data_IF_885142024511
#
_entry.id   IF_885142024511
#
_cell.length_a   1.000
_cell.length_b   1.000
_cell.length_c   1.000
_cell.angle_alpha   90.00
_cell.angle_beta   90.00
_cell.angle_gamma   90.00
#
_symmetry.space_group_name_H-M   'P 1'
#
loop_
_entity.id
_entity.type
_entity.pdbx_description
1 polymer ?
#
# COMPACT_ATOMS: atom_id res chain seq x y z
N UNK A 1 -21.62 2.41 3.52
CA UNK A 1 -22.44 1.13 3.11
C UNK A 1 -22.08 0.75 1.85
N UNK A 2 -22.50 1.74 0.55
CA UNK A 2 -22.37 1.39 -0.68
C UNK A 2 -21.03 0.72 -0.96
N UNK A 3 -19.95 1.19 -0.57
CA UNK A 3 -18.80 1.05 -0.55
C UNK A 3 -18.61 -0.29 0.34
N UNK A 4 -18.35 -0.37 0.86
CA UNK A 4 -18.61 -1.50 1.77
C UNK A 4 -19.33 -2.91 1.03
N UNK A 5 -20.22 -2.47 0.14
CA UNK A 5 -20.71 -3.66 -0.07
C UNK A 5 -20.39 -3.90 -1.88
N UNK A 6 -19.43 -3.23 -2.45
CA UNK A 6 -19.41 -3.30 -3.74
C UNK A 6 -17.96 -3.10 -4.02
N UNK A 7 -17.24 -2.71 -3.73
CA UNK A 7 -15.96 -2.77 -3.06
C UNK A 7 -15.00 -4.49 -2.49
N UNK A 8 -14.28 -5.15 -3.48
CA UNK A 8 -13.62 -6.21 -3.47
C UNK A 8 -12.23 -6.38 -3.73
N UNK A 9 -11.72 -6.06 -2.86
CA UNK A 9 -9.64 -6.83 -2.77
C UNK A 9 -9.12 -5.60 -1.84
N UNK A 10 -10.40 -4.50 -1.31
CA UNK A 10 -9.60 -3.84 -0.27
C UNK A 10 -9.32 -4.44 1.05
N UNK A 11 -7.95 -3.62 1.31
CA UNK A 11 -7.25 -3.61 3.07
C UNK A 11 -8.71 -3.72 3.90
N UNK A 12 -8.89 -2.60 3.81
CA UNK A 12 -9.86 -1.48 4.87
C UNK A 12 -11.14 -0.88 3.99
N UNK A 13 -12.27 -0.79 4.29
CA UNK A 13 -13.03 0.25 3.77
C UNK A 13 -13.30 1.26 4.90
N UNK A 14 -13.06 2.11 5.33
CA UNK A 14 -13.39 3.02 6.16
C UNK A 14 -14.39 4.18 6.16
N UNK A 15 -14.80 4.76 7.40
CA UNK A 15 -15.34 6.13 7.67
C UNK A 15 -14.45 6.87 8.89
N UNK A 16 -13.48 7.51 8.79
CA UNK A 16 -13.37 8.30 9.48
C UNK A 16 -13.91 10.06 9.52
N UNK A 17 -13.78 10.18 11.14
CA UNK A 17 -14.45 11.87 11.31
C UNK A 17 -13.34 12.39 11.89
N UNK A 18 -12.57 13.32 11.79
CA UNK A 18 -11.64 14.42 11.99
C UNK A 18 -12.08 15.41 12.95
N UNK A 19 -12.97 15.88 13.37
CA UNK A 19 -13.81 16.84 13.76
C UNK A 19 -14.76 17.75 13.76
N UNK A 20 -14.28 18.20 12.04
CA UNK A 20 -14.68 18.89 10.85
C UNK A 20 -15.22 18.23 9.83
N UNK A 21 -14.71 16.94 9.14
CA UNK A 21 -15.17 16.80 8.01
C UNK A 21 -15.08 15.05 8.06
N UNK A 22 -15.89 14.38 7.14
CA UNK A 22 -15.82 13.09 7.20
C UNK A 22 -14.57 12.58 5.54
N UNK A 23 -13.49 11.25 6.06
CA UNK A 23 -12.99 11.11 5.38
C UNK A 23 -13.45 9.32 4.88
N UNK A 24 -14.19 9.53 4.00
CA UNK A 24 -14.35 8.03 3.58
C UNK A 24 -13.56 7.14 2.36
N UNK A 25 -13.75 5.74 2.54
CA UNK A 25 -12.36 5.43 1.36
C UNK A 25 -12.31 3.86 1.45
N UNK A 26 -11.74 3.07 0.19
CA UNK A 26 -11.39 1.94 0.60
C UNK A 26 -9.94 1.61 0.13
N UNK A 27 -8.90 1.26 1.06
CA UNK A 27 -8.00 1.32 0.31
C UNK A 27 -7.14 0.11 0.17
N UNK A 28 -6.27 -0.30 -0.95
CA UNK A 28 -6.33 -1.49 -1.69
C UNK A 28 -4.87 -2.35 -0.56
N UNK A 29 -4.02 -0.90 -0.27
CA UNK A 29 -3.05 -1.17 0.14
C UNK A 29 -2.81 -1.80 1.94
N UNK A 30 -1.77 -2.42 2.32
CA UNK A 30 -1.38 -2.20 3.44
C UNK A 30 0.15 -1.69 3.62
N UNK A 31 0.32 -0.47 4.18
CA UNK A 31 1.21 0.39 3.97
C UNK A 31 2.32 -0.35 5.09
N UNK A 32 1.78 -0.71 6.66
CA UNK A 32 2.17 -1.69 7.25
C UNK A 32 1.18 -2.24 8.41
N UNK A 33 1.42 -3.75 8.63
CA UNK A 33 0.52 -3.66 9.77
C UNK A 33 1.84 -4.30 10.87
N UNK A 34 1.40 -4.47 12.24
CA UNK A 34 2.79 -5.60 13.07
C UNK A 34 1.40 -6.23 14.16
N UNK A 35 2.10 -7.33 14.41
CA UNK A 35 0.88 -8.52 15.51
C UNK A 35 2.10 -9.19 15.62
N UNK A 36 2.09 -8.85 17.02
CA UNK A 36 3.26 -9.38 17.71
C UNK A 36 4.09 -9.53 17.52
N UNK A 37 4.89 -8.33 17.32
CA UNK A 37 6.61 -8.58 16.25
C UNK A 37 6.31 -8.53 14.87
N UNK A 38 5.64 -9.44 14.17
CA UNK A 38 5.36 -10.08 13.14
C UNK A 38 4.72 -8.50 12.48
N UNK A 39 6.00 -8.27 11.01
CA UNK A 39 5.57 -6.78 10.62
C UNK A 39 5.52 -7.78 9.10
N UNK A 40 4.16 -6.72 8.32
CA UNK A 40 4.15 -7.28 6.88
C UNK A 40 3.67 -5.72 6.03
N UNK A 41 3.94 -5.71 4.50
CA UNK A 41 4.13 -4.62 3.85
C UNK A 41 3.10 -5.26 2.48
N UNK A 42 2.75 -4.81 2.28
CA UNK A 42 1.88 -4.97 0.73
C UNK A 42 1.76 -3.83 -0.45
N UNK A 43 3.29 -3.91 -0.80
CA UNK A 43 3.79 -2.96 -1.74
C UNK A 43 2.39 -3.29 -2.94
N UNK A 44 2.37 -2.04 -3.30
CA UNK A 44 0.84 -2.64 -4.89
C UNK A 44 1.47 -1.55 -5.89
N UNK A 45 1.56 -1.92 -7.11
CA UNK A 45 1.91 -0.96 -8.71
C UNK A 45 1.28 -1.82 -9.64
N UNK A 46 1.06 -1.34 -10.53
CA UNK A 46 0.31 -1.24 -11.70
C UNK A 46 -1.06 -1.02 -11.78
N UNK A 47 -1.89 -1.02 -12.54
CA UNK A 47 -3.41 -0.95 -12.84
C UNK A 47 -3.83 -1.43 -14.12
N UNK A 48 -4.42 -2.77 -14.25
CA UNK A 48 -5.16 -3.57 -14.91
C UNK A 48 -6.39 -3.12 -15.07
N UNK A 49 -7.33 -2.35 -15.89
CA UNK A 49 -8.51 -2.47 -15.80
C UNK A 49 -8.97 -3.52 -16.71
N UNK A 50 -10.40 -3.71 -15.42
CA UNK A 50 -10.94 -5.09 -16.02
C UNK A 50 -11.97 -4.35 -17.06
N UNK A 51 -12.99 -5.15 -17.95
CA UNK A 51 -13.70 -4.30 -18.98
C UNK A 51 -15.33 -4.14 -17.58
N UNK A 52 -15.80 -3.39 -18.11
CA UNK A 52 -17.39 -2.67 -17.47
C UNK A 52 -18.31 -4.43 -17.81
N UNK A 53 -19.14 -4.43 -17.53
CA UNK A 53 -20.26 -5.18 -17.74
C UNK A 53 -21.16 -4.71 -19.03
N UNK A 54 -20.91 -5.58 -20.33
CA UNK A 54 -21.29 -5.25 -21.56
C UNK A 54 -20.00 -4.39 -22.32
N UNK A 55 -19.25 -4.74 -22.01
CA UNK A 55 -18.06 -4.78 -22.82
C UNK A 55 -17.37 -5.79 -23.05
N UNK A 56 -16.48 -6.27 -24.28
CA UNK A 56 -16.39 -7.54 -24.84
C UNK A 56 -15.12 -8.10 -23.82
N UNK A 57 -15.30 -9.14 -23.49
CA UNK A 57 -13.91 -9.26 -23.12
C UNK A 57 -13.17 -10.67 -23.85
N UNK A 58 -13.49 -10.53 -24.98
CA UNK A 58 -12.14 -10.65 -26.38
C UNK A 58 -11.03 -10.35 -25.71
N UNK A 59 -10.28 -11.23 -26.13
CA UNK A 59 -8.62 -10.85 -25.61
C UNK A 59 -7.81 -10.51 -24.46
N UNK A 60 -8.82 -10.44 -23.18
CA UNK A 60 -7.97 -9.82 -22.08
C UNK A 60 -7.31 -9.99 -21.13
N UNK A 61 -7.44 -11.85 -21.59
CA UNK A 61 -6.59 -12.89 -21.35
C UNK A 61 -4.83 -12.29 -22.12
N UNK A 62 -4.62 -11.95 -23.26
CA UNK A 62 -3.63 -11.04 -24.17
C UNK A 62 -3.49 -9.82 -23.74
N UNK A 63 -4.41 -8.76 -23.19
CA UNK A 63 -4.06 -8.16 -22.78
C UNK A 63 -3.57 -7.85 -21.36
N UNK A 64 -4.23 -8.90 -20.77
CA UNK A 64 -3.61 -8.86 -19.05
C UNK A 64 -1.74 -9.35 -19.30
N UNK A 65 -1.32 -10.69 -20.12
CA UNK A 65 -0.29 -10.70 -20.57
C UNK A 65 1.01 -9.61 -20.86
N UNK A 66 -0.14 -9.06 -21.83
CA UNK A 66 0.86 -7.73 -22.17
C UNK A 66 0.91 -6.39 -21.50
N UNK A 67 0.29 -6.15 -20.52
CA UNK A 67 0.46 -5.36 -18.71
C UNK A 67 1.86 -6.07 -18.10
N UNK A 68 1.35 -7.31 -17.83
CA UNK A 68 2.64 -8.14 -17.37
C UNK A 68 3.76 -8.11 -18.05
N UNK A 69 3.94 -8.03 -19.16
CA UNK A 69 5.50 -8.22 -19.84
C UNK A 69 5.29 -6.58 -20.28
N UNK A 70 4.90 -5.09 -19.85
CA UNK A 70 5.12 -3.92 -20.31
C UNK A 70 5.90 -3.71 -19.06
N UNK A 71 7.04 -3.02 -19.69
CA UNK A 71 8.51 -2.79 -18.90
C UNK A 71 8.61 -1.21 -17.67
N UNK A 72 7.59 -0.60 -18.43
CA UNK A 72 7.00 0.60 -17.38
C UNK A 72 6.49 -0.03 -15.76
N UNK A 73 5.56 -1.04 -15.99
CA UNK A 73 4.76 -1.06 -15.17
C UNK A 73 5.50 -2.48 -13.98
N UNK A 74 6.56 -2.97 -14.65
CA UNK A 74 7.41 -4.10 -14.07
C UNK A 74 8.70 -2.71 -13.10
N UNK A 75 8.93 -2.11 -14.02
CA UNK A 75 10.10 -0.99 -13.05
C UNK A 75 9.67 -0.14 -11.77
N UNK A 76 8.19 0.22 -12.54
CA UNK A 76 7.40 0.20 -11.28
C UNK A 76 7.46 -0.38 -10.47
N UNK A 77 6.77 -1.35 -10.22
CA UNK A 77 6.41 -2.16 -9.16
C UNK A 77 7.78 -2.65 -8.98
N UNK A 78 9.06 -2.64 -9.04
CA UNK A 78 10.60 -2.94 -8.45
C UNK A 78 10.50 -1.66 -7.91
N UNK A 79 10.60 -0.40 -8.67
CA UNK A 79 11.05 0.21 -7.68
C UNK A 79 10.12 0.49 -6.09
N UNK A 80 9.34 0.33 -5.91
CA UNK A 80 8.29 0.74 -5.16
C UNK A 80 8.66 -0.72 -4.02
N UNK A 81 8.97 -2.04 -4.67
CA UNK A 81 9.25 -2.90 -3.59
C UNK A 81 10.65 -2.32 -2.84
N UNK A 82 11.56 -1.84 -3.78
CA UNK A 82 12.73 -1.94 -3.99
C UNK A 82 12.77 -0.25 -2.10
N UNK A 83 12.10 0.44 -2.56
CA UNK A 83 11.95 1.40 -1.24
C UNK A 83 11.39 0.48 0.04
N UNK A 84 10.42 -0.08 -0.19
CA UNK A 84 9.66 -0.63 0.88
C UNK A 84 10.51 -1.64 1.23
N UNK A 85 11.33 -1.94 1.48
CA UNK A 85 12.49 -3.07 1.26
C UNK A 85 13.57 -2.32 2.39
N UNK A 86 13.89 -1.25 1.93
CA UNK A 86 14.65 -0.19 2.29
C UNK A 86 13.92 0.24 3.82
N UNK A 87 12.29 0.68 3.80
CA UNK A 87 11.89 0.76 5.08
C UNK A 87 11.92 -1.06 6.13
N UNK A 88 11.58 -2.15 5.71
CA UNK A 88 11.67 -3.12 5.94
C UNK A 88 13.32 -3.54 6.88
N UNK A 89 13.75 -2.84 5.83
CA UNK A 89 14.98 -3.01 6.92
C UNK A 89 15.77 -2.46 8.01
N UNK A 90 15.07 -1.07 7.64
CA UNK A 90 15.29 0.05 9.23
C UNK A 90 14.69 -0.64 10.35
N UNK A 91 13.54 -0.81 10.09
CA UNK A 91 12.32 -1.66 11.43
C UNK A 91 12.76 -2.83 11.65
N UNK A 92 13.37 -3.93 10.96
CA UNK A 92 13.42 -5.17 11.04
C UNK A 92 14.49 -5.74 11.56
N UNK A 93 14.72 -6.46 12.70
CA UNK A 93 16.09 -6.36 13.18
C UNK A 93 16.58 -8.09 12.58
N UNK A 94 15.89 -9.27 12.50
CA UNK A 94 16.26 -10.16 11.55
C UNK A 94 15.87 -10.58 9.68
N UNK A 95 16.03 -9.30 9.66
CA UNK A 95 16.04 -9.15 8.07
C UNK A 95 14.25 -9.14 7.56
N UNK A 96 14.27 -9.35 6.39
CA UNK A 96 12.81 -9.65 5.43
C UNK A 96 12.96 -10.67 4.67
N UNK A 97 11.27 -11.33 4.06
CA UNK A 97 11.15 -12.06 2.99
C UNK A 97 10.80 -11.28 2.52
N UNK A 98 10.62 -11.51 1.11
CA UNK A 98 9.94 -10.67 -0.08
C UNK A 98 9.42 -12.25 -1.12
N UNK A 99 7.91 -11.90 -1.39
CA UNK A 99 7.40 -13.12 -1.63
C UNK A 99 6.46 -12.44 -2.87
N UNK A 100 6.33 -12.78 -4.15
CA UNK A 100 5.88 -12.80 -5.19
C UNK A 100 6.48 -12.71 -6.54
N UNK A 101 5.88 -11.47 -7.95
CA UNK A 101 4.96 -10.85 -7.60
C UNK A 101 3.61 -11.36 -7.91
N UNK A 102 2.47 -11.44 -7.31
CA UNK A 102 1.26 -11.56 -7.53
C UNK A 102 0.09 -10.97 -8.09
N UNK A 103 -0.93 -11.39 -8.17
CA UNK A 103 -1.92 -10.47 -8.77
C UNK A 103 -2.85 -10.53 -7.53
N UNK A 104 -3.35 -9.10 -7.63
CA UNK A 104 -4.62 -8.66 -6.99
C UNK A 104 -5.67 -7.91 -7.22
N UNK A 105 -6.92 -8.91 -7.60
CA UNK A 105 -8.15 -8.87 -8.04
C UNK A 105 -8.76 -8.04 -7.09
N UNK A 106 -9.66 -6.85 -7.69
CA UNK A 106 -10.63 -6.07 -7.18
C UNK A 106 -11.51 -5.84 -7.99
N UNK A 107 -12.23 -4.79 -7.68
CA UNK A 107 -13.95 -5.11 -8.13
C UNK A 107 -14.17 -4.42 -9.42
N UNK A 108 -12.57 -3.56 -10.38
CA UNK A 108 -12.91 -3.66 -11.27
C UNK A 108 -11.49 -3.08 -12.18
N UNK A 109 -10.28 -3.70 -11.41
CA UNK A 109 -9.00 -3.77 -12.10
C UNK A 109 -8.45 -4.85 -11.21
N UNK A 110 -7.10 -5.22 -11.59
CA UNK A 110 -6.05 -5.84 -11.20
C UNK A 110 -4.84 -4.87 -10.95
N UNK A 111 -4.09 -5.41 -9.68
CA UNK A 111 -2.97 -4.83 -9.37
C UNK A 111 -2.01 -5.81 -9.41
N UNK A 112 -0.55 -5.63 -9.56
CA UNK A 112 0.39 -6.21 -9.12
C UNK A 112 0.87 -5.71 -7.38
N UNK A 113 1.20 -6.99 -6.81
CA UNK A 113 1.31 -6.67 -5.53
C UNK A 113 2.44 -7.62 -5.49
N UNK A 114 3.27 -7.10 -3.84
CA UNK A 114 4.54 -8.30 -3.15
C UNK A 114 4.13 -8.21 -1.51
N UNK A 115 4.34 -9.51 -1.35
CA UNK A 115 4.43 -9.35 0.22
C UNK A 115 5.40 -9.34 0.80
N UNK A 116 5.71 -8.14 1.77
CA UNK A 116 6.85 -7.88 2.75
C UNK A 116 6.89 -8.86 4.04
N UNK A 117 7.98 -9.65 4.52
CA UNK A 117 7.30 -9.74 5.99
C UNK A 117 8.77 -9.87 6.79
N UNK A 118 8.93 -9.70 8.35
CA UNK A 118 9.69 -9.22 8.99
C UNK A 118 9.47 -9.36 10.54
N UNK A 119 9.88 -8.66 11.09
CA UNK A 119 10.25 -8.93 12.59
C UNK A 119 10.49 -7.90 13.26
N UNK A 120 10.14 -7.04 14.07
CA UNK A 120 10.51 -5.65 14.65
C UNK A 120 10.03 -6.04 16.29
N UNK A 121 11.03 -5.16 17.53
CA UNK A 121 10.50 -5.38 18.54
C UNK A 121 9.85 -3.42 19.18
N UNK A 122 9.79 -2.79 18.01
CA UNK A 122 10.19 -1.43 18.26
C UNK A 122 8.55 -1.35 18.31
N UNK A 123 8.32 0.19 19.07
CA UNK A 123 6.87 0.56 19.27
C UNK A 123 6.42 0.72 17.89
N UNK A 124 5.25 0.38 17.52
CA UNK A 124 4.54 0.61 16.37
C UNK A 124 4.46 2.51 16.07
N UNK A 125 3.89 3.18 16.75
CA UNK A 125 4.31 4.49 16.59
C UNK A 125 5.59 4.82 15.64
N UNK A 126 6.87 4.10 15.99
CA UNK A 126 8.10 4.89 15.59
C UNK A 126 8.03 3.49 14.49
N UNK A 127 6.96 2.88 14.31
CA UNK A 127 7.40 1.94 12.87
C UNK A 127 6.24 2.57 12.07
N UNK A 128 5.89 3.41 12.35
CA UNK A 128 4.58 4.41 11.23
C UNK A 128 5.49 5.29 10.96
N UNK A 129 5.66 6.06 12.00
CA UNK A 129 6.43 7.31 11.77
C UNK A 129 7.93 7.42 11.13
N UNK A 130 8.73 6.20 10.79
CA UNK A 130 9.50 5.81 10.04
C UNK A 130 9.69 4.72 8.99
N UNK A 131 8.31 4.71 8.31
CA UNK A 131 7.54 4.15 7.43
C UNK A 131 6.74 5.16 6.58
N UNK A 132 6.88 6.38 6.97
CA UNK A 132 6.19 7.22 6.40
C UNK A 132 5.99 8.06 5.26
N UNK A 133 5.01 8.15 4.19
CA UNK A 133 5.75 8.95 2.83
C UNK A 133 5.85 7.28 1.94
N UNK A 134 4.82 6.68 1.34
CA UNK A 134 4.58 5.33 0.77
C UNK A 134 5.29 6.05 -0.69
N UNK A 135 6.12 5.39 -1.17
CA UNK A 135 7.03 5.36 -2.80
C UNK A 135 5.76 5.64 -3.58
N UNK A 136 4.97 4.75 -2.98
CA UNK A 136 3.55 5.07 -4.49
C UNK A 136 2.72 6.55 -4.41
N UNK A 137 3.31 7.32 -3.29
CA UNK A 137 2.33 8.64 -3.60
C UNK A 137 3.16 9.69 -3.54
N UNK A 138 4.47 9.72 -3.19
CA UNK A 138 5.61 10.39 -2.77
C UNK A 138 6.61 9.94 -3.70
N UNK A 139 6.86 9.17 -4.31
CA UNK A 139 7.94 8.57 -5.23
C UNK A 139 9.08 8.19 -4.66
N UNK A 140 10.13 7.87 -5.64
CA UNK A 140 11.36 7.23 -5.48
C UNK A 140 12.85 8.12 -5.67
N UNK A 141 13.65 8.20 -5.22
CA UNK A 141 14.46 7.83 -3.97
C UNK A 141 13.58 8.90 -2.49
N UNK A 142 12.64 7.95 -1.99
CA UNK A 142 11.63 9.04 -0.77
C UNK A 142 12.07 10.54 -0.36
N UNK A 143 13.28 10.72 0.12
CA UNK A 143 13.95 11.47 0.35
C UNK A 143 13.90 12.69 -0.67
N UNK A 144 14.79 12.29 -1.85
CA UNK A 144 14.71 13.29 -2.92
C UNK A 144 13.44 13.72 -3.29
N UNK A 145 12.14 12.64 -3.61
CA UNK A 145 11.17 12.96 -3.68
C UNK A 145 10.59 14.40 -2.78
N UNK A 146 10.54 13.78 -1.73
CA UNK A 146 10.00 15.16 -0.43
C UNK A 146 10.43 16.35 -0.53
N UNK A 147 11.68 16.55 -0.85
CA UNK A 147 12.40 17.51 -1.18
C UNK A 147 11.78 18.49 -2.45
N UNK A 148 11.97 17.76 -3.20
CA UNK A 148 11.62 17.93 -4.39
C UNK A 148 9.88 18.51 -4.59
N UNK A 149 8.66 17.87 -3.70
CA UNK A 149 7.96 18.04 -3.53
C UNK A 149 7.37 19.34 -2.42
N UNK A 150 8.05 19.57 -1.72
CA UNK A 150 8.86 20.56 -0.86
C UNK A 150 8.61 22.12 -1.27
N UNK A 151 9.63 22.01 -2.83
CA UNK A 151 10.33 22.75 -3.69
C UNK A 151 9.18 23.36 -4.79
N UNK A 152 8.72 22.29 -5.09
CA UNK A 152 8.03 23.03 -6.22
C UNK A 152 6.30 23.07 -5.98
N UNK A 153 5.59 22.25 -4.76
CA UNK A 153 4.55 22.31 -4.12
C UNK A 153 4.54 24.07 -3.02
N UNK A 154 3.59 24.71 -3.44
CA UNK A 154 3.30 25.95 -2.82
C UNK A 154 2.23 25.36 -1.79
N UNK A 155 1.15 24.96 -1.69
CA UNK A 155 0.47 24.19 -0.51
C UNK A 155 0.74 22.78 0.35
N UNK A 156 0.31 22.73 1.78
CA UNK A 156 0.69 21.46 1.84
C UNK A 156 -0.75 20.46 1.06
N UNK A 157 -0.03 19.11 1.60
CA UNK A 157 -0.53 18.14 0.99
C UNK A 157 -2.23 17.73 1.64
N UNK A 158 -2.42 18.16 2.70
CA UNK A 158 -3.61 17.81 3.70
C UNK A 158 -2.88 16.66 4.14
N UNK A 159 -4.34 15.72 4.13
CA UNK A 159 -4.30 14.20 4.29
C UNK A 159 -3.98 13.18 3.19
N UNK A 160 -3.34 13.78 1.92
CA UNK A 160 -2.71 12.99 0.88
C UNK A 160 -1.72 12.21 0.56
N UNK A 161 -1.30 11.15 0.85
CA UNK A 161 -0.20 10.62 1.15
C UNK A 161 -0.44 10.38 2.91
N UNK A 162 -1.07 10.59 3.72
CA UNK A 162 -1.17 10.08 4.89
C UNK A 162 -1.34 8.79 5.26
N UNK A 163 -0.85 7.89 6.51
CA UNK A 163 -1.43 6.36 7.08
C UNK A 163 -2.75 7.05 7.78
N UNK A 164 -3.91 6.31 7.41
CA UNK A 164 -4.75 5.68 8.83
C UNK A 164 -3.94 4.65 9.38
N UNK A 165 -4.18 4.33 10.74
CA UNK A 165 -4.00 3.44 11.69
C UNK A 165 -4.91 3.42 13.02
N UNK A 166 -4.94 1.37 12.74
CA UNK A 166 -5.34 1.25 14.30
C UNK A 166 -4.26 0.67 15.28
N UNK A 167 -4.16 1.94 16.06
CA UNK A 167 -3.10 0.82 17.35
C UNK A 167 -3.64 0.25 18.41
N UNK A 168 -3.42 -1.02 18.84
CA UNK A 168 -3.96 -1.60 20.37
C UNK A 168 -3.15 -2.69 20.34
N UNK A 169 -4.18 -3.57 21.07
CA UNK A 169 -3.81 -4.78 21.60
C UNK A 169 -4.72 -5.94 21.88
N UNK A 170 -4.33 -6.97 21.39
CA UNK A 170 -5.52 -8.34 20.98
C UNK A 170 -5.91 -8.56 22.58
N UNK A 171 -6.18 -9.82 22.11
CA UNK A 171 -6.55 -10.55 23.21
C UNK A 171 -5.53 -11.46 24.17
N UNK A 172 -4.76 -11.23 23.54
CA UNK A 172 -3.50 -11.45 24.76
C UNK A 172 -2.46 -11.08 25.13
N UNK A 173 -2.90 -9.34 24.45
CA UNK A 173 -1.99 -8.39 25.02
C UNK A 173 -0.88 -7.99 24.31
N UNK A 174 -0.79 -8.49 23.47
CA UNK A 174 0.10 -8.63 22.45
C UNK A 174 -0.40 -7.28 21.02
N UNK A 175 0.81 -6.35 20.78
CA UNK A 175 0.41 -5.08 20.19
C UNK A 175 0.03 -5.75 18.74
N UNK A 176 -0.63 -4.84 18.35
CA UNK A 176 -1.24 -4.71 17.06
C UNK A 176 -1.60 -3.04 16.82
N UNK A 177 -1.02 -2.81 15.21
CA UNK A 177 -1.07 -2.29 14.29
C UNK A 177 -1.27 -2.33 13.03
N UNK A 178 -2.56 -1.85 12.44
CA UNK A 178 -3.05 -2.02 11.39
C UNK A 178 -3.25 -0.97 10.12
#
# INVERSE_FOLDING_TARGET
KRLLERERGAYWTFLFFTGDRYLVGASPERHVSIHGGDVRMNPISGTFRLPKAGEPTDHLHEHLIDFLHDEKELYELYMVVDEELKMMCDICHEGGQVLGPFLKPMSRLIHTEYFLAGRTSRDPREVLRDTMYAATVTGSPVQNACRLIKQYESEGRGYYGAALALIGRDREGRTRCD
#
